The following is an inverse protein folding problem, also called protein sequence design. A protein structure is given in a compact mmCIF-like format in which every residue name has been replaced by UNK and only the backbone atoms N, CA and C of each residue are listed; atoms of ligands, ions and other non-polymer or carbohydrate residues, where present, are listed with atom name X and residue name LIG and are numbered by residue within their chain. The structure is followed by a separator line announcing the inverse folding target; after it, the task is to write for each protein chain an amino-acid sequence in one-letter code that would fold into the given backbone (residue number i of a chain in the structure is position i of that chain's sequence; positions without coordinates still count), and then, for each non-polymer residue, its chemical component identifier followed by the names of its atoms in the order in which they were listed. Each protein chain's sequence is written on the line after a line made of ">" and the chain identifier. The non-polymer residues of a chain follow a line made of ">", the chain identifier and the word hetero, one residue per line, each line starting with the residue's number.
data_IF_670501670507
#
_entry.id   IF_670501670507
#
_cell.length_a   1.000
_cell.length_b   1.000
_cell.length_c   1.000
_cell.angle_alpha   90.00
_cell.angle_beta   90.00
_cell.angle_gamma   90.00
#
_symmetry.space_group_name_H-M   'P 1'
#
loop_
_entity.id
_entity.type
_entity.pdbx_description
1 polymer ?
#
# COMPACT_ATOMS: atom_id res chain seq x y z
N UNK A 1 0.83 -22.94 -9.72
CA UNK A 1 0.59 -22.09 -8.94
C UNK A 1 0.07 -20.99 -9.82
N UNK A 2 -1.13 -20.41 -10.06
CA UNK A 2 -1.56 -19.03 -10.13
C UNK A 2 -1.06 -18.25 -8.93
N UNK A 3 -0.68 -16.82 -9.49
CA UNK A 3 -0.49 -15.79 -8.67
C UNK A 3 -1.53 -15.26 -7.76
N UNK A 4 -2.02 -15.00 -6.76
CA UNK A 4 -2.60 -14.33 -5.79
C UNK A 4 -2.82 -13.08 -6.56
N UNK A 5 -4.26 -12.91 -7.18
CA UNK A 5 -4.69 -11.90 -7.70
C UNK A 5 -5.23 -11.01 -6.44
N UNK A 6 -4.31 -9.33 -6.83
CA UNK A 6 -4.86 -8.52 -5.83
C UNK A 6 -5.16 -7.53 -6.28
N UNK A 7 -5.90 -6.38 -5.58
CA UNK A 7 -6.76 -5.27 -5.16
C UNK A 7 -5.64 -4.37 -4.79
N UNK A 8 -5.18 -3.20 -5.66
CA UNK A 8 -4.60 -2.15 -5.10
C UNK A 8 -4.51 -0.88 -5.28
N UNK A 9 -4.16 -0.29 -4.38
CA UNK A 9 -4.53 1.37 -3.92
C UNK A 9 -3.83 2.54 -3.73
N UNK A 10 -4.04 3.72 -4.68
CA UNK A 10 -2.95 4.24 -4.34
C UNK A 10 -3.06 5.58 -2.80
N UNK A 11 -2.51 5.85 -2.53
CA UNK A 11 -2.87 6.08 -0.51
C UNK A 11 -3.56 7.39 -0.88
N UNK A 12 -4.04 7.52 -0.29
CA UNK A 12 -5.67 8.25 0.14
C UNK A 12 -7.10 7.66 -0.43
N UNK A 13 -6.96 7.48 -1.48
CA UNK A 13 -7.98 6.84 -2.30
C UNK A 13 -8.18 5.76 -2.21
N UNK A 14 -9.99 5.60 -2.03
CA UNK A 14 -10.81 4.44 -1.96
C UNK A 14 -11.25 3.74 -3.37
N UNK A 15 -10.74 3.77 -4.31
CA UNK A 15 -10.63 3.58 -5.25
C UNK A 15 -9.33 2.41 -5.99
N UNK A 16 -10.19 1.26 -5.67
CA UNK A 16 -9.51 -0.13 -6.33
C UNK A 16 -8.99 -0.02 -7.76
N UNK A 17 -7.83 -0.61 -7.74
CA UNK A 17 -7.15 -0.51 -9.49
C UNK A 17 -6.66 -2.26 -9.20
N UNK A 18 -7.11 -3.18 -10.62
CA UNK A 18 -7.17 -3.93 -10.64
C UNK A 18 -6.25 -5.05 -10.47
N UNK A 19 -6.06 -6.12 -10.35
CA UNK A 19 -4.72 -7.21 -10.00
C UNK A 19 -3.99 -7.74 -11.56
N UNK A 20 -4.66 -7.45 -12.26
CA UNK A 20 -4.01 -7.89 -13.88
C UNK A 20 -3.16 -6.86 -14.52
N UNK A 21 -2.30 -7.70 -15.08
CA UNK A 21 -0.92 -6.60 -15.98
C UNK A 21 -1.62 -5.40 -17.18
N UNK A 22 -3.00 -5.65 -17.06
CA UNK A 22 -3.36 -4.68 -18.50
C UNK A 22 -4.17 -3.42 -17.84
N UNK A 23 -3.84 -2.15 -17.91
CA UNK A 23 -4.76 -1.17 -18.10
C UNK A 23 -5.21 -0.85 -19.02
N UNK A 24 -6.28 -1.74 -19.70
CA UNK A 24 -7.03 -1.30 -20.84
C UNK A 24 -8.46 -1.05 -20.93
N UNK A 25 -8.91 -0.22 -21.61
CA UNK A 25 -10.64 0.32 -21.74
C UNK A 25 -11.43 -1.07 -21.31
N UNK A 26 -11.00 -2.35 -22.15
CA UNK A 26 -11.88 -3.36 -21.62
C UNK A 26 -12.31 -3.77 -20.04
N UNK A 27 -11.53 -3.30 -19.29
CA UNK A 27 -11.69 -3.65 -17.91
C UNK A 27 -12.50 -2.40 -17.22
N UNK A 28 -12.69 -0.89 -18.26
CA UNK A 28 -12.73 0.47 -17.47
C UNK A 28 -11.52 0.98 -16.35
N UNK A 29 -10.38 0.91 -16.84
CA UNK A 29 -9.69 1.44 -15.90
C UNK A 29 -8.63 2.03 -17.15
N UNK A 30 -7.88 3.26 -16.43
CA UNK A 30 -6.56 3.16 -17.80
C UNK A 30 -6.08 4.35 -16.89
N UNK A 31 -4.46 4.60 -17.14
CA UNK A 31 -3.57 5.15 -16.63
C UNK A 31 -3.86 6.74 -17.24
N UNK A 32 -3.94 7.80 -16.32
CA UNK A 32 -3.78 8.87 -16.78
C UNK A 32 -2.30 9.13 -17.27
N UNK A 33 -2.78 10.20 -18.67
CA UNK A 33 -1.72 10.43 -19.42
C UNK A 33 -1.55 11.63 -19.31
N UNK A 34 -2.49 12.70 -19.21
CA UNK A 34 -1.95 14.26 -19.19
C UNK A 34 -0.82 14.55 -17.30
N UNK A 35 0.39 14.83 -18.06
CA UNK A 35 1.43 15.13 -17.22
C UNK A 35 0.86 16.57 -17.01
N UNK A 36 0.93 17.02 -15.73
CA UNK A 36 0.13 18.14 -15.00
C UNK A 36 0.95 19.25 -14.81
N UNK A 37 2.19 18.62 -15.55
CA UNK A 37 3.66 19.65 -15.50
C UNK A 37 3.99 19.41 -13.81
N UNK A 38 4.43 18.27 -13.68
CA UNK A 38 4.76 18.46 -12.42
C UNK A 38 4.03 19.42 -10.85
N UNK A 39 2.27 19.40 -11.46
CA UNK A 39 1.51 19.97 -9.92
C UNK A 39 0.78 18.42 -9.33
N UNK A 40 0.91 17.81 -9.79
CA UNK A 40 -0.13 16.32 -9.08
C UNK A 40 -1.37 16.78 -9.60
N UNK A 41 -2.10 15.98 -9.09
CA UNK A 41 -3.46 15.70 -9.30
C UNK A 41 -4.50 16.30 -8.32
N UNK A 42 -5.53 16.70 -8.03
CA UNK A 42 -6.36 17.02 -6.93
C UNK A 42 -7.23 16.19 -6.37
N UNK A 43 -7.71 16.57 -5.12
CA UNK A 43 -8.93 14.29 -4.94
C UNK A 43 -10.22 15.17 -5.60
N UNK A 44 -10.57 16.36 -5.94
CA UNK A 44 -11.13 16.59 -6.66
C UNK A 44 -11.60 15.90 -8.50
N UNK A 45 -10.35 15.83 -8.79
CA UNK A 45 -10.26 15.32 -9.71
C UNK A 45 -10.18 13.65 -9.93
N UNK A 46 -9.22 12.74 -8.60
CA UNK A 46 -9.43 12.14 -8.42
C UNK A 46 -10.57 11.23 -8.29
N UNK A 47 -11.79 11.74 -7.04
CA UNK A 47 -12.52 11.20 -7.10
C UNK A 47 -13.98 11.74 -8.05
N UNK A 48 -13.75 12.43 -9.32
CA UNK A 48 -14.77 12.18 -10.63
C UNK A 48 -13.76 11.08 -11.70
N UNK A 49 -13.16 10.79 -11.40
CA UNK A 49 -11.59 9.39 -12.12
C UNK A 49 -11.31 8.24 -11.34
N UNK A 50 -12.63 7.81 -11.08
CA UNK A 50 -12.34 6.64 -9.74
C UNK A 50 -11.62 5.35 -10.64
N UNK A 51 -12.17 5.32 -12.28
CA UNK A 51 -11.21 4.78 -13.07
C UNK A 51 -9.77 4.60 -13.61
N UNK A 52 -9.48 5.76 -12.98
CA UNK A 52 -7.76 5.63 -13.38
C UNK A 52 -7.18 5.68 -12.22
N UNK A 53 -5.93 5.43 -12.62
CA UNK A 53 -4.81 4.92 -11.91
C UNK A 53 -4.00 6.86 -12.32
N UNK A 54 -3.30 7.39 -10.92
CA UNK A 54 -3.07 8.81 -11.16
C UNK A 54 -1.00 8.24 -11.18
N UNK A 55 -0.09 8.78 -11.93
CA UNK A 55 0.98 8.72 -11.96
C UNK A 55 1.31 9.94 -11.12
N UNK A 56 2.84 9.21 -10.48
CA UNK A 56 3.27 10.20 -10.10
C UNK A 56 4.05 11.66 -10.46
N UNK A 57 3.02 12.94 -10.03
CA UNK A 57 3.79 13.95 -10.15
C UNK A 57 5.14 14.14 -10.38
N UNK A 58 5.89 14.03 -9.26
CA UNK A 58 7.39 14.25 -9.93
C UNK A 58 7.73 13.16 -10.67
N UNK A 59 8.12 13.45 -11.57
CA UNK A 59 8.71 12.39 -12.52
C UNK A 59 10.68 12.22 -11.87
N UNK A 60 10.63 10.70 -11.90
CA UNK A 60 12.04 10.09 -11.25
C UNK A 60 12.21 10.61 -9.66
N UNK A 61 11.27 10.30 -9.28
CA UNK A 61 11.37 10.83 -7.35
C UNK A 61 9.87 9.53 -7.09
N UNK A 62 10.56 8.25 -6.77
CA UNK A 62 10.09 7.28 -6.32
C UNK A 62 8.77 7.46 -5.45
N UNK A 63 9.24 8.46 -4.23
CA UNK A 63 8.57 8.60 -3.08
C UNK A 63 7.74 9.85 -3.69
N UNK A 64 7.27 10.19 -4.67
CA UNK A 64 6.40 11.02 -5.11
C UNK A 64 4.90 10.26 -4.98
N UNK A 65 3.80 11.03 -4.34
CA UNK A 65 2.61 11.05 -4.60
C UNK A 65 1.95 11.16 -6.31
N UNK A 66 0.62 10.73 -6.11
CA UNK A 66 -0.33 11.10 -7.09
C UNK A 66 -0.38 12.69 -7.02
N UNK A 67 -0.96 13.06 -5.75
CA UNK A 67 -1.73 14.06 -5.07
C UNK A 67 -0.44 15.33 -4.67
N UNK A 68 -0.30 16.63 -5.52
CA UNK A 68 0.52 17.33 -4.81
C UNK A 68 0.21 18.26 -3.51
N UNK A 69 -1.05 18.01 -3.30
CA UNK A 69 -1.56 18.41 -1.32
C UNK A 69 -1.77 17.15 -1.36
N UNK A 70 -0.57 16.96 -0.19
CA UNK A 70 -0.91 16.27 0.94
C UNK A 70 -1.96 16.71 1.65
N UNK A 71 -2.81 15.39 2.09
CA UNK A 71 -3.90 15.25 3.23
C UNK A 71 -3.44 13.97 4.21
N UNK A 72 -2.48 14.29 5.46
CA UNK A 72 -2.44 13.32 6.20
C UNK A 72 -3.66 12.15 6.61
N UNK A 73 -4.77 12.83 6.85
CA UNK A 73 -5.92 12.27 7.25
C UNK A 73 -6.62 11.73 6.35
N UNK A 74 -6.43 11.15 5.20
CA UNK A 74 -7.53 10.78 4.18
C UNK A 74 -8.26 9.85 4.80
N UNK A 75 -7.11 8.27 4.77
CA UNK A 75 -7.42 7.21 5.49
C UNK A 75 -7.82 7.10 6.97
N UNK A 76 -7.42 8.31 7.89
CA UNK A 76 -8.24 8.33 8.95
C UNK A 76 -7.86 9.67 9.52
N UNK A 77 -9.16 10.12 10.44
CA UNK A 77 -9.35 11.44 10.80
C UNK A 77 -8.23 11.34 12.07
N UNK A 78 -7.86 10.76 12.97
CA UNK A 78 -6.88 11.01 13.91
C UNK A 78 -5.27 10.96 12.89
N UNK A 79 -4.31 11.37 12.08
CA UNK A 79 -3.52 11.10 12.20
C UNK A 79 -3.11 12.94 11.62
N UNK A 80 -2.51 13.04 13.28
CA UNK A 80 -2.63 14.19 13.29
C UNK A 80 -1.13 14.92 12.85
N UNK A 81 -0.31 13.93 12.87
CA UNK A 81 1.78 13.96 12.60
C UNK A 81 1.37 13.61 11.59
N UNK A 82 2.03 13.69 10.43
CA UNK A 82 3.23 12.81 9.38
C UNK A 82 4.65 12.78 10.01
N UNK A 83 5.25 11.57 9.29
CA UNK A 83 6.51 11.12 9.90
C UNK A 83 6.54 10.02 11.54
N UNK A 84 5.31 10.32 12.01
CA UNK A 84 5.35 9.66 13.10
C UNK A 84 4.72 8.21 13.36
N UNK A 85 5.57 6.35 13.48
CA UNK A 85 4.62 5.93 13.40
C UNK A 85 3.70 5.64 14.36
N UNK A 86 2.59 4.74 14.43
CA UNK A 86 1.67 5.16 15.37
C UNK A 86 0.83 3.88 15.68
N UNK A 87 0.45 3.33 16.84
CA UNK A 87 -0.30 2.35 17.51
C UNK A 87 -2.01 3.22 18.00
N UNK A 88 -2.06 4.43 17.45
CA UNK A 88 -2.94 5.24 17.95
C UNK A 88 -4.58 4.62 16.96
N UNK A 89 -5.77 4.27 17.73
CA UNK A 89 -6.45 4.27 16.76
C UNK A 89 -7.68 4.76 15.61
N UNK A 90 -7.23 4.03 14.50
CA UNK A 90 -7.82 4.39 13.14
C UNK A 90 -9.01 5.15 13.13
N UNK A 91 -9.57 6.39 12.88
CA UNK A 91 -10.53 6.39 12.82
C UNK A 91 -11.06 6.28 11.44
N UNK A 92 -11.79 5.40 10.67
CA UNK A 92 -11.80 5.40 9.42
C UNK A 92 -13.16 6.65 8.51
N UNK A 93 -12.28 6.95 7.64
CA UNK A 93 -12.88 8.09 6.52
C UNK A 93 -13.52 7.76 5.68
N UNK A 94 -14.42 8.51 4.88
CA UNK A 94 -14.71 8.04 3.34
C UNK A 94 -13.99 7.49 2.40
N UNK A 95 -13.05 7.65 2.55
CA UNK A 95 -11.44 7.55 1.74
C UNK A 95 -11.12 6.28 2.02
N UNK A 96 -11.30 5.56 3.03
CA UNK A 96 -10.77 4.75 3.37
C UNK A 96 -11.36 3.25 2.74
N UNK A 97 -10.22 2.45 2.17
CA UNK A 97 -11.14 1.37 0.71
C UNK A 97 -11.42 0.11 2.16
N UNK A 98 -11.16 -0.24 2.91
CA UNK A 98 -11.83 -1.31 3.91
C UNK A 98 -13.38 -1.31 3.14
N UNK A 99 -14.01 -2.38 3.61
CA UNK A 99 -15.60 -2.35 3.64
C UNK A 99 -16.04 -1.77 4.69
N UNK A 100 -16.84 -1.33 5.33
CA UNK A 100 -17.87 -1.27 6.61
C UNK A 100 -17.47 -2.41 7.68
N UNK A 101 -17.27 -1.52 8.95
CA UNK A 101 -16.96 -2.44 9.94
C UNK A 101 -15.35 -2.78 10.12
N UNK A 102 -14.28 -2.37 9.32
CA UNK A 102 -13.05 -2.51 9.07
C UNK A 102 -12.30 -1.20 8.54
N UNK A 103 -11.43 -1.48 8.51
CA UNK A 103 -10.28 0.06 8.61
C UNK A 103 -9.26 -0.41 7.98
N UNK A 104 -7.90 0.43 7.26
CA UNK A 104 -6.43 0.37 6.72
C UNK A 104 -6.12 0.20 8.41
N UNK A 105 -5.21 -0.60 8.57
CA UNK A 105 -4.26 -0.56 10.11
C UNK A 105 -3.19 0.55 9.98
N UNK A 106 -3.39 0.41 11.50
CA UNK A 106 -1.97 1.74 12.17
C UNK A 106 -0.64 1.00 11.61
N UNK A 107 0.26 2.16 11.95
CA UNK A 107 1.15 1.88 11.16
C UNK A 107 2.28 1.05 11.76
N UNK A 108 1.95 0.79 12.95
CA UNK A 108 2.87 -0.65 14.11
C UNK A 108 1.96 -1.32 13.60
N UNK A 109 0.88 -1.89 13.17
CA UNK A 109 -0.07 -3.02 13.41
C UNK A 109 1.01 -4.55 12.59
N UNK A 110 1.73 -4.06 12.38
CA UNK A 110 2.61 -5.38 11.53
C UNK A 110 4.36 -5.49 12.51
N UNK A 111 4.05 -4.91 13.20
CA UNK A 111 5.23 -5.11 13.98
C UNK A 111 5.25 -6.08 15.07
N UNK A 112 4.54 -7.24 15.37
CA UNK A 112 4.53 -8.66 15.48
C UNK A 112 4.87 -9.43 14.44
N UNK A 113 5.09 -8.71 13.69
CA UNK A 113 6.04 -10.21 12.61
C UNK A 113 7.24 -10.07 12.03
N UNK A 114 8.09 -8.90 13.02
CA UNK A 114 9.22 -9.32 13.46
C UNK A 114 9.60 -9.87 15.01
N UNK A 115 10.81 -10.45 15.15
CA UNK A 115 10.93 -10.97 16.68
C UNK A 115 11.30 -10.19 17.50
N UNK A 116 11.80 -9.01 16.81
CA UNK A 116 11.93 -8.38 18.13
C UNK A 116 10.98 -7.49 18.53
N UNK A 117 9.42 -7.42 17.45
CA UNK A 117 8.28 -6.68 17.82
C UNK A 117 8.66 -4.87 17.32
N UNK A 118 9.29 -4.73 16.79
CA UNK A 118 9.57 -3.09 16.66
C UNK A 118 9.70 -3.07 14.83
N UNK A 119 9.02 -1.86 14.73
CA UNK A 119 9.00 -1.19 13.11
C UNK A 119 10.40 -1.20 12.79
N UNK A 120 10.72 -1.39 11.57
CA UNK A 120 12.14 -1.12 10.95
C UNK A 120 12.70 -2.39 9.87
N UNK A 121 13.59 -2.30 9.47
CA UNK A 121 13.99 -3.18 8.54
C UNK A 121 14.33 -4.56 9.57
N UNK A 122 13.58 -6.06 9.06
CA UNK A 122 13.86 -6.93 9.88
C UNK A 122 14.08 -8.27 8.13
N UNK A 123 15.87 -8.84 8.72
CA UNK A 123 16.15 -9.86 7.95
C UNK A 123 15.96 -10.81 8.01
N UNK A 124 16.31 -12.18 7.23
CA UNK A 124 15.89 -13.22 7.44
C UNK A 124 16.50 -13.84 9.08
N UNK A 125 15.62 -14.65 9.48
CA UNK A 125 15.79 -14.98 10.74
C UNK A 125 15.28 -14.02 12.05
N UNK A 126 14.96 -12.54 11.55
CA UNK A 126 14.33 -11.63 12.05
C UNK A 126 12.77 -11.54 12.12
N UNK A 127 12.21 -12.36 11.61
CA UNK A 127 10.51 -12.51 11.09
C UNK A 127 10.20 -13.32 11.83
N UNK A 128 8.76 -13.37 12.50
CA UNK A 128 8.15 -14.21 13.13
C UNK A 128 7.87 -15.32 11.48
N UNK A 129 7.85 -15.78 10.77
CA UNK A 129 7.57 -16.55 10.08
C UNK A 129 7.34 -17.83 10.03
N UNK A 130 6.53 -18.90 9.70
CA UNK A 130 6.93 -20.51 9.34
C UNK A 130 7.25 -20.81 7.80
N UNK A 131 7.72 -21.68 8.11
CA UNK A 131 7.89 -22.51 6.26
C UNK A 131 9.42 -21.30 5.42
N UNK A 132 9.59 -21.60 4.58
CA UNK A 132 10.63 -20.75 3.72
C UNK A 132 9.36 -19.89 2.35
N UNK A 133 9.91 -19.12 2.08
CA UNK A 133 9.05 -18.28 0.94
C UNK A 133 8.37 -18.48 0.04
N UNK A 134 7.27 -18.76 -0.64
CA UNK A 134 6.33 -19.19 -1.11
C UNK A 134 5.51 -18.48 -1.85
N UNK A 135 6.07 -17.57 -2.57
CA UNK A 135 5.00 -16.18 -3.15
C UNK A 135 4.78 -15.16 -1.92
N UNK A 136 5.43 -15.20 -1.08
CA UNK A 136 5.08 -14.99 0.29
C UNK A 136 5.59 -15.58 1.80
N UNK A 137 4.77 -14.54 2.57
CA UNK A 137 5.06 -14.98 4.17
C UNK A 137 4.20 -15.75 4.64
N UNK A 138 3.98 -17.00 5.54
CA UNK A 138 3.12 -17.04 6.59
C UNK A 138 3.64 -16.48 7.91
N UNK A 139 3.30 -15.52 8.52
CA UNK A 139 3.52 -14.98 9.99
C UNK A 139 2.46 -15.53 10.98
N UNK A 140 4.07 -15.92 11.85
CA UNK A 140 2.68 -16.15 12.95
C UNK A 140 1.93 -15.10 14.21
N UNK A 141 0.70 -15.51 14.25
CA UNK A 141 -0.32 -14.74 14.92
C UNK A 141 -0.24 -14.75 16.29
N UNK A 142 0.85 -15.19 16.70
CA UNK A 142 0.75 -14.97 18.21
C UNK A 142 -0.44 -15.37 19.25
N UNK A 143 -1.60 -16.50 18.70
CA UNK A 143 -2.25 -17.03 18.98
C UNK A 143 -2.07 -18.80 18.51
N UNK A 144 -1.33 -19.36 19.69
CA UNK A 144 -1.49 -20.71 19.40
C UNK A 144 -0.35 -20.87 17.89
N UNK A 145 -0.59 -22.13 17.30
CA UNK A 145 -0.06 -22.23 16.33
C UNK A 145 -0.52 -21.87 15.06
N UNK A 146 -1.11 -20.86 15.35
CA UNK A 146 -1.87 -19.95 13.70
C UNK A 146 -0.97 -19.18 13.20
N UNK A 147 -1.44 -19.20 11.99
CA UNK A 147 -0.63 -18.47 10.92
C UNK A 147 -1.30 -17.55 10.22
N UNK A 148 -0.91 -16.37 9.72
CA UNK A 148 -1.40 -15.65 8.04
C UNK A 148 -0.48 -15.64 7.04
N UNK A 149 -1.08 -15.74 5.93
CA UNK A 149 -0.44 -15.93 4.79
C UNK A 149 -0.47 -14.67 4.24
N UNK A 150 0.57 -13.78 3.65
CA UNK A 150 1.04 -12.42 3.24
C UNK A 150 1.26 -12.66 1.75
N UNK A 151 0.60 -12.52 0.90
CA UNK A 151 1.06 -13.18 -0.77
C UNK A 151 1.86 -11.84 -1.19
N UNK A 152 2.91 -12.30 -2.33
CA UNK A 152 3.97 -11.09 -2.77
C UNK A 152 2.89 -10.75 -3.71
N UNK A 153 2.13 -9.90 -3.91
CA UNK A 153 1.55 -9.79 -5.04
C UNK A 153 2.03 -8.57 -5.82
N UNK A 154 2.93 -8.26 -5.78
CA UNK A 154 3.76 -7.36 -6.47
C UNK A 154 3.51 -5.95 -6.19
N UNK A 155 3.65 -4.92 -7.55
CA UNK A 155 3.50 -3.10 -7.26
C UNK A 155 3.56 -3.24 -8.58
N UNK A 156 2.29 -2.05 -8.52
CA UNK A 156 2.28 -0.75 -9.49
C UNK A 156 3.09 0.12 -9.55
N UNK A 157 3.61 0.06 -10.82
CA UNK A 157 4.75 1.21 -11.19
C UNK A 157 3.79 2.18 -11.25
N UNK A 158 4.00 3.35 -10.48
CA UNK A 158 4.18 5.12 -10.43
C UNK A 158 4.03 5.49 -11.77
N UNK A 159 4.66 5.21 -13.02
CA UNK A 159 4.62 5.79 -13.67
C UNK A 159 4.12 5.19 -15.05
N UNK A 160 3.76 4.06 -15.35
CA UNK A 160 2.83 3.62 -15.91
C UNK A 160 1.96 2.50 -16.33
N UNK A 161 2.17 2.42 -14.65
CA UNK A 161 0.66 1.26 -13.88
C UNK A 161 0.85 0.07 -14.29
N UNK A 162 2.23 -0.56 -14.81
CA UNK A 162 2.31 -1.87 -14.99
C UNK A 162 2.40 -2.46 -13.82
N UNK A 163 2.11 -3.88 -13.70
CA UNK A 163 2.44 -4.76 -12.88
C UNK A 163 3.45 -5.26 -13.16
N UNK A 164 4.39 -5.39 -12.13
CA UNK A 164 5.93 -6.07 -12.14
C UNK A 164 6.09 -6.35 -10.28
N UNK A 165 7.05 -7.73 -10.15
CA UNK A 165 7.84 -7.93 -9.15
C UNK A 165 6.69 -9.13 -8.41
N UNK A 166 5.61 -9.68 -8.90
CA UNK A 166 4.96 -10.54 -9.03
C UNK A 166 5.23 -12.18 -8.21
N UNK A 167 4.73 -12.42 -7.33
CA UNK A 167 5.48 -13.35 -6.65
C UNK A 167 6.86 -13.09 -5.83
N UNK A 168 7.55 -11.64 -6.20
CA UNK A 168 8.95 -11.39 -5.50
C UNK A 168 8.71 -10.06 -4.23
N UNK A 169 7.58 -9.61 -4.16
CA UNK A 169 7.32 -8.09 -3.58
C UNK A 169 5.95 -8.14 -3.02
N UNK A 170 5.66 -7.62 -1.57
CA UNK A 170 4.46 -7.43 -1.15
C UNK A 170 4.88 -5.97 -0.36
N UNK A 171 3.60 -4.93 -0.72
CA UNK A 171 3.43 -4.03 -0.33
C UNK A 171 2.11 -3.91 0.48
N UNK A 172 2.52 -3.32 1.30
CA UNK A 172 0.73 -3.52 2.44
C UNK A 172 0.33 -2.50 3.00
N UNK A 173 -0.44 -1.35 3.11
CA UNK A 173 -0.63 0.27 3.36
C UNK A 173 -1.20 0.13 4.53
N UNK A 174 -0.78 1.27 5.37
CA UNK A 174 -1.26 1.72 6.39
C UNK A 174 -2.29 2.73 6.65
N UNK A 175 -2.64 2.82 7.62
CA UNK A 175 -4.26 4.60 7.48
C UNK A 175 -2.92 5.79 7.72
N UNK A 176 -1.51 5.35 8.20
CA UNK A 176 -0.59 6.83 8.40
C UNK A 176 -0.08 6.97 6.99
N UNK A 177 0.41 8.35 7.21
CA UNK A 177 1.06 9.15 6.16
C UNK A 177 2.63 9.14 6.22
N UNK A 178 3.68 8.63 5.92
CA UNK A 178 5.24 9.19 6.27
C UNK A 178 5.18 10.28 5.63
N UNK A 179 6.73 10.85 6.07
CA UNK A 179 7.14 12.12 5.81
C UNK A 179 6.99 13.22 5.21
N UNK A 180 5.87 12.91 4.33
CA UNK A 180 5.84 13.85 3.35
C UNK A 180 4.61 14.19 3.06
N UNK A 181 3.46 13.59 3.52
CA UNK A 181 1.77 12.86 3.73
C UNK A 181 1.21 13.01 2.30
N UNK A 182 2.21 12.57 1.51
CA UNK A 182 2.07 12.06 -0.56
C UNK A 182 2.36 10.46 -0.34
N UNK A 183 2.66 10.28 1.13
CA UNK A 183 3.10 8.70 0.89
C UNK A 183 2.77 8.11 2.37
N UNK A 184 2.70 7.18 1.94
CA UNK A 184 2.46 6.10 3.69
C UNK A 184 3.40 5.16 3.97
N UNK A 185 3.42 5.30 5.58
CA UNK A 185 4.29 3.32 6.19
C UNK A 185 3.33 2.50 5.47
N UNK A 186 4.06 1.59 5.18
CA UNK A 186 3.84 0.26 4.50
C UNK A 186 3.93 -1.07 5.15
N UNK A 187 4.04 -2.52 5.21
CA UNK A 187 4.89 -3.26 5.55
C UNK A 187 4.78 -3.73 3.59
N UNK A 188 6.28 -3.90 3.95
CA UNK A 188 7.16 -4.15 2.64
C UNK A 188 7.36 -5.97 3.22
N UNK A 189 7.85 -6.77 2.29
CA UNK A 189 8.12 -8.17 2.13
C UNK A 189 8.83 -8.31 0.52
N UNK A 190 9.61 -9.05 0.39
CA UNK A 190 10.38 -9.15 -0.43
C UNK A 190 11.46 -10.59 -0.39
N UNK A 191 11.06 -11.29 -1.39
CA UNK A 191 12.06 -12.84 -1.71
C UNK A 191 13.38 -12.98 -1.35
N UNK A 192 13.90 -11.45 -2.02
CA UNK A 192 15.58 -11.50 -1.27
C UNK A 192 16.12 -11.28 -0.53
N UNK A 193 15.22 -10.76 0.58
CA UNK A 193 15.74 -10.79 2.04
C UNK A 193 15.62 -11.73 3.21
N UNK A 194 15.80 -13.10 2.40
CA UNK A 194 16.00 -14.26 2.61
C UNK A 194 17.58 -14.93 2.89
#
# INVERSE_FOLDING_TARGET
>A
KEPAIATFYQFGRKDALPGTNTFYPSNGYSLETNNNNNQGYSYGYAIQHPEKMLPNFIKDYYFGGWCSKAYSNTWSTNNKNIEERSNATVIKTIYDPCPAGSHMPASLAFTGFTVSGSAGNAYYGQINNVGAWNEGWNFKTGIGNSTVFFPAVGIRNFEDGTLFRLGENGFYWTAFPASSAIQAFAMTMHSWEV
#
